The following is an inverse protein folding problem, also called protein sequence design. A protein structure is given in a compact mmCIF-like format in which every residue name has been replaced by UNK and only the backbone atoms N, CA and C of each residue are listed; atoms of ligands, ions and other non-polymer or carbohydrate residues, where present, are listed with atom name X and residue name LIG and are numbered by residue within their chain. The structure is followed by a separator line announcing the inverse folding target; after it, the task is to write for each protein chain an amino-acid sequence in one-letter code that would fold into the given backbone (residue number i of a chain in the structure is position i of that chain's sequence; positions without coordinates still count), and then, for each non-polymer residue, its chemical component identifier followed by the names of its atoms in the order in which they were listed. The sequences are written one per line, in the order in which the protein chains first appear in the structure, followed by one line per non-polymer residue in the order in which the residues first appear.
data_IF_150517914976
#
_entry.id   IF_150517914976
#
_cell.length_a   1.000
_cell.length_b   1.000
_cell.length_c   1.000
_cell.angle_alpha   90.00
_cell.angle_beta   90.00
_cell.angle_gamma   90.00
#
_symmetry.space_group_name_H-M   'P 1'
#
loop_
_entity.id
_entity.type
_entity.pdbx_description
1 polymer ?
#
# COMPACT_ATOMS: atom_id res chain seq x y z
N UNK A 1 6.51 -13.11 12.34
CA UNK A 1 7.44 -13.47 13.31
C UNK A 1 7.50 -12.65 14.38
N UNK A 2 7.66 -13.19 15.83
CA UNK A 2 8.24 -12.13 16.87
C UNK A 2 9.32 -12.27 17.55
N UNK A 3 9.89 -10.91 18.17
CA UNK A 3 10.48 -10.74 19.08
C UNK A 3 10.65 -11.49 20.27
N UNK A 4 11.96 -11.68 20.58
CA UNK A 4 12.08 -12.56 21.84
C UNK A 4 11.63 -13.95 22.18
N UNK A 5 11.72 -14.70 22.84
CA UNK A 5 11.37 -16.60 23.23
C UNK A 5 9.77 -16.58 22.84
N UNK A 6 9.61 -18.13 22.96
CA UNK A 6 8.46 -18.42 22.62
C UNK A 6 7.25 -18.33 24.28
N UNK A 7 8.00 -18.04 25.52
CA UNK A 7 7.72 -17.60 26.57
C UNK A 7 6.54 -16.91 26.72
N UNK A 8 5.23 -17.02 26.72
CA UNK A 8 4.17 -16.12 26.55
C UNK A 8 3.85 -15.93 25.10
N UNK A 9 3.76 -16.92 23.56
CA UNK A 9 3.73 -16.61 22.97
C UNK A 9 1.88 -16.43 22.60
N UNK A 10 1.71 -16.20 20.69
CA UNK A 10 0.76 -16.35 20.37
C UNK A 10 -0.44 -16.95 21.20
N UNK A 11 -1.84 -17.07 21.67
CA UNK A 11 -2.86 -18.03 22.16
C UNK A 11 -3.36 -17.73 21.17
N UNK A 12 -4.44 -19.05 21.38
CA UNK A 12 -5.65 -19.57 20.37
C UNK A 12 -5.60 -19.91 19.28
N UNK A 13 -6.65 -20.29 18.25
CA UNK A 13 -5.96 -21.03 17.00
C UNK A 13 -5.80 -19.85 15.84
N UNK A 14 -4.73 -20.51 15.09
CA UNK A 14 -3.93 -19.89 13.77
C UNK A 14 -4.66 -20.23 12.46
N UNK A 15 -4.74 -19.47 11.77
CA UNK A 15 -5.27 -19.84 10.37
C UNK A 15 -4.81 -20.57 9.94
N UNK A 16 -4.94 -21.44 9.02
CA UNK A 16 -5.04 -22.31 7.87
C UNK A 16 -3.77 -21.79 7.36
N UNK A 17 -1.89 -22.08 6.96
CA UNK A 17 -1.33 -21.81 6.48
C UNK A 17 -0.49 -20.29 6.65
N UNK A 18 -1.09 -19.85 8.08
CA UNK A 18 -0.31 -18.89 8.73
C UNK A 18 0.52 -19.87 9.79
N UNK A 19 2.43 -19.53 10.11
CA UNK A 19 3.18 -19.84 10.47
C UNK A 19 3.90 -18.76 11.35
N UNK A 20 3.66 -19.18 12.91
CA UNK A 20 4.53 -18.30 13.58
C UNK A 20 5.54 -18.20 14.23
N UNK A 21 6.97 -18.10 14.20
CA UNK A 21 8.14 -17.80 14.17
C UNK A 21 8.39 -16.51 15.80
N UNK A 22 9.42 -17.09 16.48
CA UNK A 22 9.71 -16.42 17.02
C UNK A 22 11.72 -15.87 17.50
N UNK A 23 11.98 -14.94 17.51
CA UNK A 23 13.40 -14.98 17.05
C UNK A 23 14.46 -15.22 18.20
N UNK A 24 13.59 -15.82 19.59
CA UNK A 24 14.70 -16.20 20.36
C UNK A 24 15.90 -14.91 21.23
N UNK A 25 17.20 -15.17 21.16
CA UNK A 25 18.15 -14.34 21.74
C UNK A 25 18.41 -13.03 20.87
N UNK A 26 18.07 -12.84 19.22
CA UNK A 26 18.44 -11.99 18.88
C UNK A 26 17.02 -11.11 17.86
N UNK A 27 17.27 -10.07 17.38
CA UNK A 27 15.90 -9.27 17.11
C UNK A 27 15.23 -9.98 16.22
N UNK A 28 14.10 -9.53 15.93
CA UNK A 28 13.21 -10.35 14.54
C UNK A 28 13.62 -10.13 13.19
N UNK A 29 14.48 -8.47 13.40
CA UNK A 29 15.20 -7.83 12.01
C UNK A 29 16.40 -8.68 11.56
N UNK A 30 17.09 -8.81 12.39
CA UNK A 30 18.00 -9.89 12.20
C UNK A 30 17.83 -11.27 11.90
N UNK A 31 16.74 -11.90 12.15
CA UNK A 31 16.09 -13.09 11.44
C UNK A 31 15.98 -12.91 10.13
N UNK A 32 15.16 -11.80 9.75
CA UNK A 32 14.02 -11.78 8.65
C UNK A 32 15.31 -11.29 7.77
N UNK A 33 16.48 -10.82 7.93
CA UNK A 33 17.26 -9.83 7.16
C UNK A 33 18.54 -11.22 6.33
N UNK A 34 18.77 -11.91 7.43
CA UNK A 34 19.33 -13.09 7.42
C UNK A 34 18.93 -14.12 6.60
N UNK A 35 17.53 -14.60 6.84
CA UNK A 35 16.46 -15.25 5.77
C UNK A 35 16.50 -14.48 4.73
N UNK A 36 16.26 -13.71 4.32
CA UNK A 36 16.47 -12.89 3.01
C UNK A 36 17.59 -13.38 2.38
N UNK A 37 18.96 -13.33 2.99
CA UNK A 37 20.21 -13.25 2.98
C UNK A 37 20.60 -13.95 2.41
N UNK A 38 20.17 -15.54 2.93
CA UNK A 38 19.75 -16.98 2.87
C UNK A 38 19.39 -17.16 1.62
N UNK A 39 18.26 -16.79 1.30
CA UNK A 39 17.71 -16.81 0.16
C UNK A 39 18.47 -16.11 -1.41
N UNK A 40 19.07 -15.50 -0.98
CA UNK A 40 19.70 -14.58 -1.80
C UNK A 40 20.91 -15.50 -2.41
N UNK A 41 21.38 -15.91 -1.37
CA UNK A 41 23.06 -17.06 -1.44
C UNK A 41 22.35 -18.27 -2.09
N UNK A 42 20.96 -18.69 -1.92
CA UNK A 42 20.77 -19.77 -2.53
C UNK A 42 20.55 -20.07 -3.78
N UNK A 43 19.41 -19.05 -4.35
CA UNK A 43 18.84 -18.72 -5.50
C UNK A 43 19.06 -17.47 -6.27
N UNK A 44 19.98 -17.43 -6.07
CA UNK A 44 20.32 -16.10 -6.24
C UNK A 44 19.32 -14.40 -6.59
N UNK A 45 19.67 -13.40 -6.86
CA UNK A 45 18.43 -12.49 -7.12
C UNK A 45 17.09 -12.87 -7.26
N UNK A 46 17.07 -13.44 -8.10
CA UNK A 46 15.31 -14.38 -8.54
C UNK A 46 14.68 -14.71 -7.66
N UNK A 47 15.64 -15.90 -6.57
CA UNK A 47 15.22 -16.44 -5.35
C UNK A 47 14.58 -14.65 -4.11
N UNK A 48 14.82 -14.05 -4.65
CA UNK A 48 14.32 -12.84 -3.53
C UNK A 48 12.98 -11.82 -3.72
N UNK A 49 12.27 -12.16 -5.00
CA UNK A 49 11.63 -11.32 -5.71
C UNK A 49 10.56 -11.73 -5.35
N UNK A 50 10.25 -13.31 -5.12
CA UNK A 50 8.94 -14.04 -4.18
C UNK A 50 8.69 -13.23 -2.66
N UNK A 51 9.68 -12.71 -2.06
CA UNK A 51 9.73 -12.05 -0.87
C UNK A 51 8.96 -11.04 -0.92
N UNK A 52 7.92 -11.07 0.37
CA UNK A 52 7.16 -10.01 1.30
C UNK A 52 7.51 -9.68 2.02
N UNK A 53 8.31 -8.58 2.84
CA UNK A 53 8.71 -8.27 3.85
C UNK A 53 7.26 -7.40 4.41
N UNK A 54 6.89 -7.07 5.18
CA UNK A 54 5.85 -6.36 6.01
C UNK A 54 6.67 -5.83 7.36
N UNK A 55 6.95 -4.33 7.37
CA UNK A 55 7.31 -3.67 8.25
C UNK A 55 7.45 -2.38 8.43
N UNK A 56 7.10 -1.17 9.04
CA UNK A 56 7.25 0.01 9.47
C UNK A 56 8.84 0.37 9.46
N UNK A 57 9.29 -0.19 9.65
CA UNK A 57 11.11 0.24 10.49
C UNK A 57 12.05 0.20 8.95
N UNK A 58 12.43 1.41 9.04
CA UNK A 58 13.01 2.30 7.76
C UNK A 58 14.87 1.15 7.62
N UNK A 59 14.87 0.89 8.63
CA UNK A 59 16.68 0.36 7.94
C UNK A 59 16.83 -1.26 7.78
N UNK A 60 15.37 -1.69 8.59
CA UNK A 60 14.58 -3.11 7.72
C UNK A 60 14.85 -3.16 6.54
N UNK A 61 13.63 -2.37 6.38
CA UNK A 61 13.62 -2.05 4.68
C UNK A 61 14.03 -1.67 4.02
N UNK A 62 14.90 -0.73 4.59
CA UNK A 62 16.07 -0.90 3.13
C UNK A 62 17.54 -1.97 3.05
N UNK A 63 17.54 -2.58 4.04
CA UNK A 63 18.19 -3.45 4.13
C UNK A 63 17.56 -4.71 3.29
N UNK A 64 16.78 -5.54 3.64
CA UNK A 64 15.80 -6.15 2.45
C UNK A 64 15.60 -6.07 1.34
N UNK A 65 15.43 -4.42 0.95
CA UNK A 65 15.10 -4.03 -0.11
C UNK A 65 16.58 -4.25 -1.12
N UNK A 66 17.55 -3.66 -0.62
CA UNK A 66 19.12 -3.83 -1.26
C UNK A 66 18.97 -5.52 -1.21
N UNK A 67 18.84 -6.29 -1.07
CA UNK A 67 18.83 -7.84 -1.50
C UNK A 67 17.74 -8.15 -2.17
N UNK A 68 16.71 -7.41 -2.96
CA UNK A 68 15.81 -7.48 -4.21
C UNK A 68 14.25 -7.95 -3.62
N UNK A 69 14.01 -7.79 -2.18
CA UNK A 69 12.82 -8.30 -1.40
C UNK A 69 12.07 -6.79 -1.57
N UNK A 70 10.46 -7.24 -1.60
CA UNK A 70 9.44 -6.38 -1.89
C UNK A 70 9.36 -5.67 -0.39
N UNK A 71 8.98 -4.53 0.10
CA UNK A 71 8.72 -4.55 1.35
C UNK A 71 7.01 -3.57 0.89
N UNK A 72 6.39 -3.72 2.27
CA UNK A 72 5.22 -2.48 2.55
C UNK A 72 4.61 -2.48 4.08
N UNK A 73 4.32 -1.55 4.29
CA UNK A 73 4.19 -1.09 5.73
C UNK A 73 2.80 -1.79 6.60
N UNK A 74 2.82 -1.63 8.00
CA UNK A 74 1.87 -2.19 8.38
C UNK A 74 0.45 -1.82 7.96
N UNK A 75 -0.26 -0.46 7.65
CA UNK A 75 -1.11 0.51 7.27
C UNK A 75 -1.62 -0.55 5.58
N UNK A 76 -0.03 -1.05 5.02
CA UNK A 76 -1.51 -2.25 4.06
C UNK A 76 -1.33 -3.50 4.04
N UNK A 77 -0.87 -3.46 5.00
CA UNK A 77 -1.02 -4.94 5.36
C UNK A 77 -2.99 -4.65 6.06
N UNK A 78 -3.14 -4.02 6.67
CA UNK A 78 -4.30 -3.72 7.79
C UNK A 78 -5.61 -3.19 6.22
N UNK A 79 -5.33 -2.56 5.46
CA UNK A 79 -5.88 -1.89 4.17
C UNK A 79 -6.24 -3.64 3.48
N UNK A 80 -5.17 -4.37 3.38
CA UNK A 80 -5.64 -5.67 2.31
C UNK A 80 -6.00 -6.94 3.20
N UNK A 81 -6.34 -7.09 4.31
CA UNK A 81 -7.05 -7.76 5.78
C UNK A 81 -8.11 -7.41 5.49
N UNK A 82 -8.40 -6.12 5.71
CA UNK A 82 -9.84 -5.33 5.58
C UNK A 82 -10.85 -5.67 4.59
N UNK A 83 -10.21 -5.53 2.94
CA UNK A 83 -10.99 -6.13 1.39
C UNK A 83 -11.21 -7.34 1.92
N UNK A 84 -10.25 -8.31 2.36
CA UNK A 84 -10.45 -9.66 2.34
C UNK A 84 -11.07 -10.06 2.83
N UNK A 85 -11.69 -9.31 4.07
CA UNK A 85 -12.63 -9.55 5.10
C UNK A 85 -14.56 -9.60 4.36
N UNK A 86 -14.16 -8.42 3.19
CA UNK A 86 -15.23 -7.71 2.86
C UNK A 86 -15.71 -8.83 1.30
N UNK A 87 -14.74 -9.52 1.00
CA UNK A 87 -15.02 -9.91 -0.77
C UNK A 87 -15.28 -11.19 0.01
N UNK A 88 -15.28 -11.52 1.39
CA UNK A 88 -15.75 -13.20 1.45
C UNK A 88 -17.36 -13.36 1.31
N UNK A 89 -17.39 -14.19 -0.02
CA UNK A 89 -19.20 -14.25 -0.16
C UNK A 89 -19.84 -15.05 1.33
N UNK A 90 -20.66 -14.48 2.07
CA UNK A 90 -21.86 -14.65 2.38
C UNK A 90 -21.80 -15.73 3.88
N UNK A 91 -21.27 -14.75 5.01
CA UNK A 91 -22.29 -15.63 6.14
C UNK A 91 -22.92 -13.92 6.52
N UNK A 92 -24.54 -14.35 6.14
CA UNK A 92 -25.52 -13.36 6.19
C UNK A 92 -25.76 -12.47 7.51
N UNK A 93 -25.45 -11.09 7.41
CA UNK A 93 -26.03 -10.52 8.61
C UNK A 93 -26.40 -8.90 7.80
N UNK A 94 -27.93 -8.55 7.88
CA UNK A 94 -28.33 -8.22 7.28
C UNK A 94 -28.01 -6.67 7.98
N UNK A 95 -27.45 -5.98 6.78
CA UNK A 95 -27.47 -4.95 6.41
C UNK A 95 -28.67 -3.72 6.10
N UNK A 96 -29.45 -3.16 7.11
CA UNK A 96 -30.41 -2.55 6.93
C UNK A 96 -30.62 -1.65 5.60
N UNK A 97 -31.31 -1.58 4.80
CA UNK A 97 -31.47 -0.72 3.50
C UNK A 97 -32.36 0.62 4.14
N UNK A 98 -31.82 1.45 4.59
CA UNK A 98 -32.80 2.75 5.39
C UNK A 98 -32.09 3.48 3.99
N UNK A 99 -32.66 3.75 2.98
CA UNK A 99 -32.90 4.71 1.95
C UNK A 99 -34.57 5.27 2.29
N UNK A 100 -34.61 6.50 2.67
CA UNK A 100 -36.01 7.89 2.10
C UNK A 100 -35.36 8.71 2.28
N UNK A 101 -35.48 9.27 0.50
CA UNK A 101 -35.57 10.46 0.12
C UNK A 101 -36.72 11.91 0.87
N UNK A 102 -35.96 13.36 1.23
CA UNK A 102 -36.99 14.04 1.68
C UNK A 102 -36.30 15.33 1.14
N UNK A 103 -36.79 15.65 -0.30
CA UNK A 103 -36.77 17.10 -0.97
C UNK A 103 -37.87 18.32 -0.62
N UNK A 104 -37.40 19.26 -0.12
CA UNK A 104 -37.99 20.32 -0.12
C UNK A 104 -37.18 21.09 1.14
N UNK A 105 -36.86 22.27 1.01
CA UNK A 105 -37.11 23.64 -0.20
C UNK A 105 -37.72 25.22 0.54
N UNK A 106 -36.84 26.33 0.14
CA UNK A 106 -36.89 27.19 0.13
C UNK A 106 -36.66 27.81 1.41
N UNK A 107 -35.43 28.53 2.13
CA UNK A 107 -35.28 30.49 1.47
C UNK A 107 -35.82 31.33 2.18
N UNK A 108 -35.00 31.87 2.61
CA UNK A 108 -34.66 33.62 3.00
C UNK A 108 -33.93 34.23 3.65
N UNK A 109 -32.62 34.62 3.60
CA UNK A 109 -32.14 35.77 3.72
C UNK A 109 -32.01 36.62 4.85
N UNK A 110 -30.46 37.75 5.15
CA UNK A 110 -30.15 38.52 4.08
C UNK A 110 -28.59 39.08 4.51
N UNK A 111 -28.10 39.67 3.62
CA UNK A 111 -26.90 40.73 3.89
C UNK A 111 -25.34 40.18 4.35
N UNK A 112 -24.11 40.09 3.58
CA UNK A 112 -23.90 41.49 2.18
C UNK A 112 -23.28 40.94 1.39
N UNK A 113 -23.33 40.81 0.17
CA UNK A 113 -22.73 41.81 -0.57
C UNK A 113 -20.82 41.76 -1.02
N UNK A 114 -20.33 41.49 -1.35
CA UNK A 114 -19.39 41.91 -2.36
C UNK A 114 -19.17 41.20 -3.76
N UNK A 115 -19.37 42.10 -5.14
CA UNK A 115 -20.35 42.03 -6.16
C UNK A 115 -18.77 41.72 -7.22
N UNK A 116 -18.69 40.87 -8.33
CA UNK A 116 -18.36 41.27 -9.41
C UNK A 116 -16.80 41.20 -9.67
N UNK A 117 -16.44 40.36 -11.04
CA UNK A 117 -16.98 39.51 -12.12
C UNK A 117 -15.67 38.46 -12.51
N UNK A 118 -16.22 37.32 -12.62
CA UNK A 118 -15.07 36.86 -13.95
C UNK A 118 -15.03 37.13 -15.24
N UNK A 119 -14.37 37.36 -15.91
CA UNK A 119 -14.26 36.74 -17.46
C UNK A 119 -12.86 35.72 -17.69
N UNK A 120 -13.09 34.76 -18.91
CA UNK A 120 -14.27 34.34 -19.79
C UNK A 120 -13.00 33.32 -20.37
N UNK A 121 -13.78 32.19 -21.44
CA UNK A 121 -13.37 30.90 -22.41
C UNK A 121 -12.28 31.17 -22.99
N UNK A 122 -11.45 30.35 -23.49
CA UNK A 122 -10.37 30.45 -24.20
C UNK A 122 -9.21 30.29 -24.24
N UNK A 123 -8.40 29.53 -24.94
CA UNK A 123 -7.25 29.34 -26.09
C UNK A 123 -6.83 27.80 -25.45
N UNK A 124 -6.97 27.00 -26.45
CA UNK A 124 -6.24 25.14 -26.66
C UNK A 124 -4.68 25.77 -27.27
N UNK A 125 -3.87 24.69 -27.04
CA UNK A 125 -2.59 24.49 -27.81
C UNK A 125 -1.07 24.92 -27.38
N UNK A 126 -0.41 24.12 -26.84
CA UNK A 126 1.33 24.30 -26.80
C UNK A 126 1.63 22.88 -26.85
N UNK A 127 1.44 22.14 -27.82
CA UNK A 127 1.99 20.80 -28.27
C UNK A 127 3.58 21.54 -28.72
N UNK A 128 4.50 21.62 -27.90
CA UNK A 128 6.13 21.83 -28.78
C UNK A 128 6.28 20.08 -29.09
N UNK A 129 6.24 20.54 -30.62
CA UNK A 129 7.35 19.42 -31.19
C UNK A 129 9.01 19.46 -31.35
N UNK A 130 9.13 18.45 -30.63
CA UNK A 130 10.78 18.25 -30.71
C UNK A 130 11.14 18.77 -31.57
N UNK A 131 12.76 19.12 -31.39
CA UNK A 131 13.62 19.74 -32.79
C UNK A 131 13.63 18.29 -33.78
N UNK A 132 13.95 18.35 -35.67
CA UNK A 132 14.21 17.25 -36.11
C UNK A 132 15.60 17.03 -35.59
N UNK A 133 15.95 16.06 -36.33
CA UNK A 133 17.33 15.72 -36.38
C UNK A 133 18.13 16.10 -37.31
N UNK A 134 19.41 16.78 -37.86
CA UNK A 134 19.94 16.96 -39.28
C UNK A 134 20.03 15.60 -39.96
N UNK A 135 19.69 15.90 -41.34
CA UNK A 135 20.05 14.66 -42.59
C UNK A 135 21.56 14.54 -41.90
N UNK A 136 21.86 12.75 -42.14
CA UNK A 136 22.97 12.45 -42.66
C UNK A 136 23.72 13.32 -43.93
N UNK A 137 24.97 13.51 -43.63
CA UNK A 137 25.83 14.00 -44.92
C UNK A 137 25.96 12.46 -46.08
N UNK A 138 25.93 12.67 -46.98
CA UNK A 138 25.92 12.03 -48.26
C UNK A 138 27.55 12.23 -48.68
N UNK A 139 28.40 10.95 -47.94
CA UNK A 139 30.03 10.91 -49.02
C UNK A 139 29.43 9.58 -49.57
#
# INVERSE_FOLDING_TARGET
MFDGPASGGVRGRLATGLRVAYSGRISADQVIDDGVGAQLSADGPAGTWGILVITDDRGLRDAVGAKGARTAGTAWLAGRIGRLGVEAPGRGGTASAGRTSGRGGTARSTRSSTSMPLPKAGTTFGHRRPPRPPAPDRD
#
